data_IF_253973642833
#
_entry.id   IF_253973642833
#
_cell.length_a   1.000
_cell.length_b   1.000
_cell.length_c   1.000
_cell.angle_alpha   90.00
_cell.angle_beta   90.00
_cell.angle_gamma   90.00
#
_symmetry.space_group_name_H-M   'P 1'
#
loop_
_entity.id
_entity.type
_entity.pdbx_description
1 polymer ?
#
# COMPACT_ATOMS: atom_id res chain seq x y z
N UNK A 1 -1.08 -13.01 9.48
CA UNK A 1 -1.59 -12.03 7.86
C UNK A 1 -0.36 -12.28 7.05
N UNK A 2 0.00 -10.90 7.71
CA UNK A 2 1.66 -10.59 6.95
C UNK A 2 2.46 -11.40 6.55
N UNK A 3 3.12 -11.70 7.23
CA UNK A 3 4.11 -12.98 5.99
C UNK A 3 2.88 -14.16 5.47
N UNK A 4 1.75 -13.98 5.20
CA UNK A 4 0.49 -14.93 4.17
C UNK A 4 0.44 -13.91 3.33
N UNK A 5 0.23 -12.63 3.42
CA UNK A 5 0.76 -11.63 2.26
C UNK A 5 1.80 -11.26 1.67
N UNK A 6 2.77 -11.43 2.18
CA UNK A 6 4.29 -11.10 1.27
C UNK A 6 4.78 -12.56 0.37
N UNK A 7 3.96 -13.76 1.42
CA UNK A 7 4.30 -14.89 0.86
C UNK A 7 3.51 -14.58 -0.90
N UNK A 8 2.33 -14.43 -0.92
CA UNK A 8 1.68 -14.09 -1.97
C UNK A 8 1.71 -13.51 -2.99
N UNK A 9 2.67 -12.51 -2.56
CA UNK A 9 3.41 -11.55 -3.37
C UNK A 9 4.37 -12.19 -4.38
N UNK A 10 5.20 -13.14 -3.21
CA UNK A 10 6.64 -13.96 -3.78
C UNK A 10 5.68 -14.84 -4.91
N UNK A 11 5.23 -15.55 -4.33
CA UNK A 11 4.45 -16.71 -5.37
C UNK A 11 3.80 -16.25 -6.61
N UNK A 12 3.15 -14.76 -6.55
CA UNK A 12 2.71 -14.59 -8.29
C UNK A 12 4.09 -13.74 -8.99
N UNK A 13 5.10 -12.95 -8.17
CA UNK A 13 6.43 -12.54 -9.21
C UNK A 13 7.21 -14.22 -9.37
N UNK A 14 6.94 -15.60 -8.79
CA UNK A 14 7.88 -16.16 -9.33
C UNK A 14 6.64 -16.78 -10.49
N UNK A 15 5.53 -17.15 -10.24
CA UNK A 15 4.95 -17.55 -11.73
C UNK A 15 5.07 -16.39 -12.64
N UNK A 16 4.86 -15.13 -13.12
CA UNK A 16 5.22 -14.19 -13.40
C UNK A 16 6.67 -14.20 -14.25
N UNK A 17 7.69 -14.10 -13.40
CA UNK A 17 8.91 -14.69 -14.18
C UNK A 17 9.44 -15.73 -14.40
N UNK A 18 8.64 -16.88 -14.29
CA UNK A 18 8.78 -17.95 -14.56
C UNK A 18 8.01 -18.51 -16.35
N UNK A 19 6.58 -17.48 -16.27
CA UNK A 19 6.26 -17.69 -17.84
C UNK A 19 6.27 -16.08 -18.79
N UNK A 20 7.56 -15.70 -18.25
CA UNK A 20 7.81 -14.82 -18.81
C UNK A 20 6.93 -13.55 -19.19
N UNK A 21 5.95 -12.80 -17.77
CA UNK A 21 4.93 -12.48 -17.90
C UNK A 21 5.26 -10.94 -17.11
N UNK A 22 4.72 -9.52 -18.36
CA UNK A 22 5.11 -8.56 -17.47
C UNK A 22 4.34 -8.08 -16.19
N UNK A 23 4.62 -7.43 -15.14
CA UNK A 23 3.98 -7.56 -14.38
C UNK A 23 4.49 -6.16 -13.12
N UNK A 24 3.63 -5.51 -12.84
CA UNK A 24 4.05 -4.96 -11.17
C UNK A 24 2.55 -5.09 -10.35
N UNK A 25 3.17 -5.31 -8.98
CA UNK A 25 2.35 -5.13 -7.94
C UNK A 25 2.45 -3.60 -7.20
N UNK A 26 1.42 -3.33 -6.52
CA UNK A 26 1.06 -2.26 -6.27
C UNK A 26 0.70 -2.31 -4.73
N UNK A 27 0.76 -1.83 -3.30
CA UNK A 27 0.57 -1.39 -2.51
C UNK A 27 -0.48 -0.21 -2.34
N UNK A 28 -1.65 -1.32 -2.34
CA UNK A 28 -3.23 0.26 -3.10
C UNK A 28 -3.01 0.69 -1.27
N UNK A 29 -3.50 -0.49 -0.50
CA UNK A 29 -4.17 0.28 1.11
C UNK A 29 -3.19 0.16 2.07
N UNK A 30 -2.89 0.60 3.13
CA UNK A 30 -2.46 0.74 4.61
C UNK A 30 -3.49 0.24 4.85
N UNK A 31 -3.09 -1.37 5.50
CA UNK A 31 -4.23 -2.10 6.37
C UNK A 31 -3.77 -1.10 7.70
N UNK A 32 -2.73 -0.61 7.78
CA UNK A 32 -3.05 -0.04 9.61
C UNK A 32 -3.63 1.10 10.03
N UNK A 33 -4.43 1.80 8.94
CA UNK A 33 -5.64 2.13 9.28
C UNK A 33 -6.78 1.88 9.98
N UNK A 34 -6.57 2.43 11.50
CA UNK A 34 -7.62 2.24 12.10
C UNK A 34 -8.97 3.54 12.17
N UNK A 35 -9.48 3.05 11.54
CA UNK A 35 -10.66 4.15 11.57
C UNK A 35 -10.98 4.34 13.02
N UNK A 36 -11.20 5.82 13.91
CA UNK A 36 -11.90 5.60 14.47
C UNK A 36 -13.14 6.42 14.60
N UNK A 37 -14.62 6.01 14.59
CA UNK A 37 -15.93 6.41 14.39
C UNK A 37 -16.15 7.50 14.85
N UNK A 38 -15.31 7.87 15.94
CA UNK A 38 -16.21 9.05 16.74
C UNK A 38 -15.12 10.75 16.38
N UNK A 39 -14.19 10.24 15.77
CA UNK A 39 -13.62 11.49 15.39
C UNK A 39 -13.34 11.14 13.76
N UNK A 40 -14.67 11.32 12.59
CA UNK A 40 -13.99 11.19 11.37
C UNK A 40 -13.12 11.53 10.58
N UNK A 41 -12.39 13.06 11.08
CA UNK A 41 -11.60 13.79 9.99
C UNK A 41 -10.11 13.45 11.04
N UNK A 42 -9.81 12.48 12.23
CA UNK A 42 -8.52 12.49 12.15
C UNK A 42 -8.46 10.49 11.98
N UNK A 43 -7.62 10.26 11.20
CA UNK A 43 -6.83 9.21 10.96
C UNK A 43 -5.95 9.19 12.17
N UNK A 44 -6.58 8.03 12.82
CA UNK A 44 -5.26 8.01 13.88
C UNK A 44 -4.48 6.77 13.68
N UNK A 45 -3.18 6.42 13.41
CA UNK A 45 -2.71 5.12 13.55
C UNK A 45 -2.11 5.15 14.80
N UNK A 46 -2.98 3.48 15.11
CA UNK A 46 -2.07 3.31 16.27
C UNK A 46 -0.82 2.70 15.92
N UNK A 47 0.41 3.44 17.24
CA UNK A 47 1.85 3.43 16.65
C UNK A 47 1.88 1.89 16.90
N UNK A 48 1.85 1.19 18.18
CA UNK A 48 2.11 0.19 18.43
C UNK A 48 1.47 -0.86 17.18
N UNK A 49 0.44 -1.00 16.59
CA UNK A 49 -0.14 -2.23 15.60
C UNK A 49 1.00 -1.94 14.41
N UNK A 50 1.03 -0.50 13.96
CA UNK A 50 2.16 -0.18 12.72
C UNK A 50 3.42 -0.80 13.04
N UNK A 51 3.92 -0.83 14.51
CA UNK A 51 5.60 -1.05 14.23
C UNK A 51 5.48 -2.80 14.68
N UNK A 52 4.71 -3.72 15.28
CA UNK A 52 4.42 -5.05 14.77
C UNK A 52 3.93 -5.46 13.58
N UNK A 53 3.37 -4.32 12.64
CA UNK A 53 3.31 -4.95 11.19
C UNK A 53 4.41 -4.76 10.75
N UNK A 54 5.13 -3.68 10.98
CA UNK A 54 6.61 -3.54 10.27
C UNK A 54 7.89 -4.41 10.71
N UNK A 55 7.62 -5.07 11.87
CA UNK A 55 8.48 -5.94 12.63
C UNK A 55 8.39 -6.79 12.08
N UNK A 56 7.08 -7.44 11.84
CA UNK A 56 6.48 -8.67 10.77
C UNK A 56 6.74 -8.61 9.57
N UNK A 57 6.72 -7.80 8.78
CA UNK A 57 7.28 -7.67 7.23
C UNK A 57 8.63 -8.20 7.24
N UNK A 58 9.89 -7.01 7.98
CA UNK A 58 10.79 -6.85 7.72
C UNK A 58 11.46 -8.62 8.17
N UNK A 59 10.73 -9.14 8.93
CA UNK A 59 11.29 -10.68 9.57
C UNK A 59 10.68 -11.54 8.84
N UNK A 60 9.41 -11.24 7.87
CA UNK A 60 9.18 -12.26 7.05
C UNK A 60 10.69 -12.95 6.09
N UNK A 61 10.62 -14.14 5.94
CA UNK A 61 11.08 -14.96 5.04
C UNK A 61 11.46 -14.40 3.37
N UNK A 62 9.95 -13.73 3.01
CA UNK A 62 9.64 -13.46 2.08
C UNK A 62 10.38 -11.73 1.72
N UNK A 63 10.51 -10.95 2.66
CA UNK A 63 10.79 -9.53 2.51
C UNK A 63 12.10 -9.67 1.07
N UNK A 64 13.01 -10.38 1.42
CA UNK A 64 14.28 -9.87 0.69
C UNK A 64 13.72 -10.67 -0.84
N UNK A 65 13.05 -11.46 -0.75
CA UNK A 65 12.64 -12.18 -2.26
C UNK A 65 11.88 -11.43 -3.27
N UNK A 66 11.18 -10.16 -2.39
CA UNK A 66 10.21 -9.47 -3.58
C UNK A 66 11.24 -8.37 -4.66
N UNK A 67 11.00 -8.36 -5.71
CA UNK A 67 11.91 -7.81 -6.37
C UNK A 67 11.47 -6.18 -6.58
N UNK A 68 12.04 -4.97 -6.12
CA UNK A 68 11.50 -4.02 -5.86
C UNK A 68 11.37 -3.51 -7.05
N UNK A 69 11.70 -3.74 -7.50
CA UNK A 69 11.61 -2.71 -8.98
C UNK A 69 10.61 -3.37 -9.94
N UNK A 70 9.93 -4.16 -9.38
CA UNK A 70 8.74 -4.58 -9.73
C UNK A 70 7.15 -4.38 -8.47
N UNK A 71 7.24 -3.34 -7.55
CA UNK A 71 6.51 -3.17 -6.53
C UNK A 71 6.67 -1.43 -6.03
N UNK A 72 5.23 -1.47 -6.62
CA UNK A 72 5.18 0.13 -6.14
C UNK A 72 4.69 0.40 -5.02
N UNK A 73 4.95 1.24 -4.01
CA UNK A 73 5.19 1.12 -2.77
C UNK A 73 5.81 -0.06 -1.73
N UNK A 74 6.84 -0.64 -2.13
CA UNK A 74 7.87 -1.34 -1.69
C UNK A 74 8.95 -0.64 -0.81
N UNK A 75 9.17 -0.54 0.33
CA UNK A 75 9.20 -2.35 1.09
C UNK A 75 7.79 -1.93 1.96
N UNK A 76 6.85 -1.71 1.78
CA UNK A 76 5.72 -1.28 2.86
C UNK A 76 6.21 -0.41 4.30
N UNK A 77 7.29 -0.84 4.52
CA UNK A 77 7.56 0.04 6.07
C UNK A 77 7.50 1.49 5.63
N UNK A 78 7.14 2.25 6.24
CA UNK A 78 7.26 3.63 6.08
C UNK A 78 8.58 4.03 6.20
N UNK A 79 9.03 3.75 7.44
CA UNK A 79 10.31 4.47 8.05
C UNK A 79 11.51 4.09 7.00
N UNK A 80 11.53 3.15 6.21
CA UNK A 80 12.41 2.97 4.91
C UNK A 80 11.86 3.27 3.58
N UNK A 81 10.63 4.82 3.10
CA UNK A 81 10.36 4.82 2.63
C UNK A 81 9.52 3.90 1.84
N UNK A 82 8.96 3.04 2.14
CA UNK A 82 7.63 2.42 1.84
C UNK A 82 6.36 3.29 1.79
N UNK A 83 5.45 3.23 1.46
CA UNK A 83 4.10 3.56 1.20
C UNK A 83 3.06 2.84 0.28
N UNK A 84 2.00 3.21 0.84
CA UNK A 84 0.34 2.61 0.12
C UNK A 84 -0.31 3.72 -0.76
N UNK A 85 -0.19 3.37 -1.87
CA UNK A 85 -0.60 4.38 -2.98
C UNK A 85 -2.34 5.21 -2.15
N UNK A 86 -3.17 5.16 -1.35
CA UNK A 86 -4.10 5.20 -0.56
C UNK A 86 -3.62 6.21 0.31
N UNK A 87 -2.91 6.15 0.65
CA UNK A 87 -2.07 7.66 1.46
C UNK A 87 -1.47 8.55 0.59
N UNK A 88 -0.64 8.05 0.13
CA UNK A 88 0.13 9.08 -0.86
C UNK A 88 -1.10 10.28 -2.05
N UNK A 89 -1.99 9.83 -2.26
CA UNK A 89 -2.89 10.31 -3.32
C UNK A 89 -4.39 10.77 -3.05
N UNK A 90 -4.57 9.79 -2.07
CA UNK A 90 -6.42 9.75 -1.62
C UNK A 90 -6.32 10.64 -0.29
N UNK A 91 -5.52 10.21 0.68
CA UNK A 91 -5.58 10.55 2.33
C UNK A 91 -5.32 11.73 2.64
N UNK A 92 -4.08 11.44 2.84
CA UNK A 92 -3.16 12.76 2.99
C UNK A 92 -2.84 13.63 2.25
N UNK A 93 -3.63 13.96 0.64
CA UNK A 93 -3.39 15.09 -0.22
C UNK A 93 -4.53 15.81 0.11
N UNK A 94 -5.75 15.30 0.51
CA UNK A 94 -6.80 16.17 0.22
C UNK A 94 -8.21 15.40 0.13
N UNK A 95 -8.76 16.23 0.63
CA UNK A 95 -10.20 15.71 0.89
C UNK A 95 -10.68 15.97 -0.46
N UNK A 96 -10.57 16.72 -1.43
CA UNK A 96 -10.78 17.04 -3.02
C UNK A 96 -10.47 15.49 -3.80
N UNK A 97 -10.16 14.45 -3.01
CA UNK A 97 -9.75 13.51 -3.96
C UNK A 97 -10.61 12.17 -3.73
N UNK A 98 -11.33 12.52 -2.42
CA UNK A 98 -11.88 11.64 -1.96
C UNK A 98 -13.66 11.86 -2.30
N UNK A 99 -14.67 11.04 -1.95
CA UNK A 99 -15.56 11.18 -2.20
C UNK A 99 -16.46 12.13 -0.71
N UNK A 100 -15.82 12.08 -0.19
CA UNK A 100 -16.31 12.66 1.45
C UNK A 100 -15.57 12.09 2.27
N UNK A 101 -15.59 13.15 3.49
CA UNK A 101 -15.15 12.58 4.55
C UNK A 101 -15.00 11.69 5.53
N UNK A 102 -16.39 11.08 5.15
CA UNK A 102 -17.06 10.08 5.85
C UNK A 102 -16.50 8.79 4.88
N UNK A 103 -16.57 8.75 3.45
CA UNK A 103 -15.90 7.88 2.52
C UNK A 103 -15.01 8.52 1.55
N UNK A 104 -13.80 7.18 2.49
CA UNK A 104 -12.39 7.62 1.45
C UNK A 104 -12.05 6.91 0.16
N UNK A 105 -13.04 6.33 -0.25
CA UNK A 105 -13.07 5.92 -1.63
C UNK A 105 -12.24 7.22 -2.77
N UNK A 106 -11.92 6.84 -3.52
CA UNK A 106 -11.45 8.06 -4.57
C UNK A 106 -12.58 8.50 -5.17
N UNK A 107 -12.58 9.86 -5.31
CA UNK A 107 -13.68 10.10 -6.55
C UNK A 107 -13.21 10.46 -7.37
N UNK A 108 -13.48 10.64 -8.90
CA UNK A 108 -12.93 10.87 -9.90
C UNK A 108 -11.75 11.10 -10.45
N UNK A 109 -11.39 12.19 -9.46
CA UNK A 109 -10.09 13.59 -9.33
C UNK A 109 -9.19 12.55 -8.57
N UNK A 110 -9.28 11.86 -7.62
CA UNK A 110 -8.40 11.16 -7.17
C UNK A 110 -8.24 9.41 -7.98
N UNK A 111 -9.58 9.09 -8.48
CA UNK A 111 -9.07 8.35 -9.37
C UNK A 111 -7.99 8.34 -10.99
N UNK A 112 -8.15 9.43 -11.15
CA UNK A 112 -7.07 10.11 -12.41
C UNK A 112 -5.65 10.50 -11.89
N UNK A 113 -5.56 10.99 -10.71
CA UNK A 113 -4.25 11.17 -9.87
C UNK A 113 -3.52 9.59 -9.80
N UNK A 114 -4.77 8.61 -9.19
CA UNK A 114 -4.23 7.07 -9.26
C UNK A 114 -3.61 6.51 -10.78
N UNK A 115 -4.60 6.26 -11.47
CA UNK A 115 -4.49 6.13 -12.57
C UNK A 115 -2.70 6.92 -13.37
N UNK A 116 -2.61 8.18 -13.34
CA UNK A 116 -1.45 8.64 -13.47
C UNK A 116 -0.15 8.28 -12.70
N UNK A 117 -0.40 8.08 -11.57
CA UNK A 117 0.41 8.04 -10.67
C UNK A 117 1.59 6.42 -11.06
N UNK A 118 0.08 5.53 -11.44
CA UNK A 118 1.07 4.00 -11.71
C UNK A 118 1.28 4.35 -13.10
N UNK A 119 0.61 5.08 -14.31
CA UNK A 119 0.94 5.18 -15.74
C UNK A 119 2.61 5.56 -15.85
N UNK A 120 2.96 6.62 -14.71
CA UNK A 120 4.47 7.22 -14.37
C UNK A 120 5.45 6.07 -14.08
N UNK A 121 4.97 5.32 -13.49
CA UNK A 121 5.54 4.14 -12.65
C UNK A 121 5.32 2.58 -13.24
N UNK A 122 4.86 2.74 -14.20
CA UNK A 122 5.43 1.03 -14.95
C UNK A 122 6.51 1.57 -15.90
#
# INVERSE_FOLDING_TARGET
MVSRSLRYFYQFQIFCERFDLPYKQIHMLDSTRVRDWETPDDLHYEPICRKKIDINIGASPFFNKINEDKFIGWPLIREIDGYALDQKIICVAKEKNRISNVDFHPNKLGNELLASFIYENI
#
